data_IF_498416107178
#
_entry.id   IF_498416107178
#
_cell.length_a   1.000
_cell.length_b   1.000
_cell.length_c   1.000
_cell.angle_alpha   90.00
_cell.angle_beta   90.00
_cell.angle_gamma   90.00
#
_symmetry.space_group_name_H-M   'P 1'
#
loop_
_entity.id
_entity.type
_entity.pdbx_description
1 polymer ?
#
# COMPACT_ATOMS: atom_id res chain seq x y z
N UNK A 1 2.24 -25.35 2.64
CA UNK A 1 3.46 -25.10 2.06
C UNK A 1 4.45 -24.43 2.76
N UNK A 2 5.69 -24.46 2.64
CA UNK A 2 6.75 -23.89 3.48
C UNK A 2 6.83 -22.30 3.02
N UNK A 3 6.54 -21.61 4.14
CA UNK A 3 6.64 -20.17 4.34
C UNK A 3 8.11 -19.81 4.14
N UNK A 4 8.69 -18.60 3.85
CA UNK A 4 9.72 -17.98 3.55
C UNK A 4 10.78 -18.13 4.99
N UNK A 5 12.01 -19.26 4.56
CA UNK A 5 12.96 -19.48 5.82
C UNK A 5 13.23 -18.39 6.49
N UNK A 6 13.94 -18.77 7.35
CA UNK A 6 15.03 -17.99 8.69
C UNK A 6 15.55 -16.80 7.87
N UNK A 7 16.01 -16.61 6.69
CA UNK A 7 17.21 -15.56 5.87
C UNK A 7 16.45 -14.67 4.93
N UNK A 8 15.16 -14.59 4.57
CA UNK A 8 14.46 -13.53 3.71
C UNK A 8 14.90 -12.04 4.18
N UNK A 9 15.16 -11.21 3.50
CA UNK A 9 15.44 -9.88 4.41
C UNK A 9 13.93 -9.28 4.54
N UNK A 10 13.08 -9.66 4.62
CA UNK A 10 12.13 -8.56 4.60
C UNK A 10 10.68 -9.31 3.86
N UNK A 11 9.27 -8.81 4.37
CA UNK A 11 8.12 -8.82 3.38
C UNK A 11 7.65 -7.68 3.18
N UNK A 12 7.00 -7.44 1.94
CA UNK A 12 6.31 -6.13 1.92
C UNK A 12 4.79 -6.66 1.41
N UNK A 13 3.62 -6.80 2.03
CA UNK A 13 2.26 -6.71 1.35
C UNK A 13 1.47 -5.69 1.32
N UNK A 14 0.91 -5.49 0.28
CA UNK A 14 0.11 -4.04 0.00
C UNK A 14 -0.58 -4.06 -0.99
N UNK A 15 -2.07 -2.98 -0.96
CA UNK A 15 -2.70 -3.22 -1.96
C UNK A 15 -3.54 -1.72 -1.97
N UNK A 16 -4.19 -1.31 -2.61
CA UNK A 16 -4.73 0.14 -2.98
C UNK A 16 -6.32 -0.22 -3.63
N UNK A 17 -7.21 0.65 -2.97
CA UNK A 17 -8.57 0.72 -3.53
C UNK A 17 -9.08 2.57 -3.51
N UNK A 18 -10.09 2.28 -5.03
CA UNK A 18 -9.83 3.87 -5.05
C UNK A 18 -11.27 4.03 -5.90
N UNK A 19 -11.86 5.20 -6.33
CA UNK A 19 -13.30 5.82 -7.01
C UNK A 19 -12.91 6.68 -8.06
N UNK A 20 -13.24 6.49 -9.02
CA UNK A 20 -13.56 7.61 -9.65
C UNK A 20 -14.87 8.53 -9.83
N UNK A 21 -14.69 9.75 -9.76
CA UNK A 21 -15.98 10.50 -10.45
C UNK A 21 -15.57 11.04 -11.43
N UNK A 22 -16.18 10.95 -12.51
CA UNK A 22 -16.05 12.16 -13.47
C UNK A 22 -17.03 13.21 -13.44
N UNK A 23 -16.57 14.31 -13.48
CA UNK A 23 -17.13 15.54 -13.06
C UNK A 23 -17.76 16.32 -14.11
N UNK A 24 -16.87 16.08 -15.17
CA UNK A 24 -17.25 17.33 -16.59
C UNK A 24 -16.22 16.61 -17.71
N UNK A 25 -16.78 17.28 -18.91
CA UNK A 25 -16.19 16.90 -20.27
C UNK A 25 -14.85 16.61 -20.12
N UNK A 26 -13.76 15.94 -19.71
CA UNK A 26 -12.45 16.06 -19.53
C UNK A 26 -11.96 16.61 -18.27
N UNK A 27 -12.78 16.12 -17.02
CA UNK A 27 -12.57 16.40 -15.90
C UNK A 27 -13.00 15.42 -15.01
N UNK A 28 -12.11 14.96 -14.05
CA UNK A 28 -12.23 13.40 -13.16
C UNK A 28 -11.84 13.99 -11.75
N UNK A 29 -12.40 13.32 -10.71
CA UNK A 29 -12.20 14.01 -9.38
C UNK A 29 -11.40 12.18 -8.92
N UNK A 30 -10.35 11.67 -8.35
CA UNK A 30 -9.65 10.36 -8.34
C UNK A 30 -9.44 10.76 -6.21
N UNK A 31 -10.47 9.82 -5.86
CA UNK A 31 -9.81 9.27 -4.19
C UNK A 31 -9.58 7.76 -4.27
N UNK A 32 -8.60 7.82 -3.00
CA UNK A 32 -8.29 6.65 -2.94
C UNK A 32 -7.54 6.18 -1.81
N UNK A 33 -7.36 5.47 -1.42
CA UNK A 33 -6.16 4.90 -0.24
C UNK A 33 -5.90 3.41 -0.65
N UNK A 34 -4.13 3.46 -0.22
CA UNK A 34 -3.62 2.16 -0.13
C UNK A 34 -2.75 2.32 1.46
N UNK A 35 -2.79 0.69 1.17
CA UNK A 35 -2.34 0.23 2.46
C UNK A 35 -0.86 -0.78 2.22
N UNK A 36 0.26 -0.29 3.03
CA UNK A 36 1.01 -0.76 3.21
C UNK A 36 1.61 -1.72 4.34
N UNK A 37 2.06 -2.93 4.27
CA UNK A 37 2.87 -3.27 5.77
C UNK A 37 4.24 -4.03 5.29
N UNK A 38 5.20 -3.51 5.79
CA UNK A 38 6.63 -3.51 6.05
C UNK A 38 7.01 -4.58 7.41
N UNK A 39 7.54 -5.96 6.84
CA UNK A 39 8.17 -6.70 8.17
C UNK A 39 9.58 -7.00 7.86
N UNK A 40 10.36 -6.63 8.73
CA UNK A 40 12.00 -7.09 9.10
C UNK A 40 12.24 -8.08 9.73
N UNK A 41 12.86 -8.98 9.72
CA UNK A 41 13.44 -9.80 10.54
C UNK A 41 15.26 -9.80 10.62
N UNK A 42 15.53 -8.75 11.55
CA UNK A 42 16.94 -8.48 11.67
C UNK A 42 17.62 -9.04 13.01
N UNK A 43 18.30 -10.03 13.02
CA UNK A 43 18.93 -10.26 14.48
C UNK A 43 18.44 -10.65 15.36
N UNK A 44 16.75 -11.08 15.67
CA UNK A 44 16.40 -11.13 17.01
C UNK A 44 14.96 -10.39 17.45
N UNK A 45 14.79 -8.91 16.01
CA UNK A 45 14.10 -7.78 16.31
C UNK A 45 13.45 -7.84 15.07
N UNK A 46 12.15 -8.33 15.55
CA UNK A 46 11.25 -8.24 14.48
C UNK A 46 10.59 -7.02 14.58
N UNK A 47 10.42 -6.23 13.26
CA UNK A 47 9.77 -4.60 12.94
C UNK A 47 8.68 -4.87 12.15
N UNK A 48 7.73 -4.94 12.69
CA UNK A 48 6.61 -4.26 11.73
C UNK A 48 5.59 -3.28 11.72
N UNK A 49 6.03 -2.48 10.51
CA UNK A 49 5.72 -1.20 10.28
C UNK A 49 4.46 -1.11 8.75
N UNK A 50 3.62 -0.47 9.86
CA UNK A 50 2.16 -0.32 8.68
C UNK A 50 2.25 1.09 8.33
N UNK A 51 1.45 1.27 7.13
CA UNK A 51 1.34 2.88 6.37
C UNK A 51 -0.03 2.66 5.69
N UNK A 52 -0.80 3.67 5.91
CA UNK A 52 -1.65 4.15 5.44
C UNK A 52 -1.45 5.17 4.69
N UNK A 53 -1.65 5.44 3.20
CA UNK A 53 -2.10 6.41 2.68
C UNK A 53 -3.37 6.90 1.86
N UNK A 54 -3.52 7.93 1.84
CA UNK A 54 -5.05 9.06 1.68
C UNK A 54 -4.78 9.62 0.10
N UNK A 55 -5.38 9.68 -0.57
CA UNK A 55 -5.28 10.10 -1.85
C UNK A 55 -6.24 11.20 -2.54
N UNK A 56 -6.17 11.64 -2.99
CA UNK A 56 -7.04 13.03 -3.53
C UNK A 56 -6.70 13.34 -4.83
N UNK A 57 -7.36 13.55 -5.59
CA UNK A 57 -6.69 14.10 -7.03
C UNK A 57 -7.37 14.82 -8.29
N UNK A 58 -7.06 15.61 -8.48
CA UNK A 58 -8.18 16.37 -10.32
C UNK A 58 -7.39 15.66 -11.15
N UNK A 59 -7.89 15.24 -12.29
CA UNK A 59 -7.07 14.96 -13.81
C UNK A 59 -8.02 15.78 -14.81
N UNK A 60 -7.21 16.03 -15.62
CA UNK A 60 -7.39 16.47 -17.28
C UNK A 60 -7.75 15.68 -18.16
#
# INVERSE_FOLDING_TARGET
MPGPGHRAPGHLVGGQVGVRFPVARSLSVDIGVQFTQYGVDFRGEAGQAQQWVFLTGVRF
#
